data_IF_305481565287
#
_entry.id   IF_305481565287
#
_cell.length_a   1.000
_cell.length_b   1.000
_cell.length_c   1.000
_cell.angle_alpha   90.00
_cell.angle_beta   90.00
_cell.angle_gamma   90.00
#
_symmetry.space_group_name_H-M   'P 1'
#
loop_
_entity.id
_entity.type
_entity.pdbx_description
1 polymer ?
#
# COMPACT_ATOMS: atom_id res chain seq x y z
N UNK A 1 -7.72 -4.60 -49.62
CA UNK A 1 -8.59 -3.96 -48.85
C UNK A 1 -8.15 -4.07 -47.51
N UNK A 2 -7.81 -3.06 -47.33
CA UNK A 2 -7.02 -2.34 -45.90
C UNK A 2 -8.06 -1.68 -45.31
N UNK A 3 -8.37 -2.05 -43.70
CA UNK A 3 -8.82 -1.11 -43.14
C UNK A 3 -8.70 -0.48 -42.35
N UNK A 4 -9.37 0.66 -42.69
CA UNK A 4 -9.36 2.12 -41.90
C UNK A 4 -9.01 2.35 -41.13
N UNK A 5 -8.42 2.44 -39.79
CA UNK A 5 -7.94 2.45 -38.48
C UNK A 5 -8.30 4.19 -38.25
N UNK A 6 -8.91 4.45 -37.41
CA UNK A 6 -9.75 6.05 -36.91
C UNK A 6 -8.69 6.72 -36.68
N UNK A 7 -8.99 7.96 -37.26
CA UNK A 7 -7.48 8.85 -37.62
C UNK A 7 -7.60 9.66 -35.93
N UNK A 8 -8.26 9.61 -34.94
CA UNK A 8 -8.18 10.06 -33.99
C UNK A 8 -7.25 9.60 -33.07
N UNK A 9 -6.42 8.21 -33.22
CA UNK A 9 -5.75 7.69 -32.09
C UNK A 9 -4.03 7.58 -32.93
N UNK A 10 -3.67 7.67 -34.00
CA UNK A 10 -2.58 8.08 -34.84
C UNK A 10 -1.79 9.03 -34.85
N UNK A 11 -2.15 10.05 -34.53
CA UNK A 11 -1.40 10.88 -33.95
C UNK A 11 -1.11 11.65 -32.73
N UNK A 12 -0.84 10.80 -31.62
CA UNK A 12 -0.65 11.34 -30.45
C UNK A 12 0.87 11.36 -29.55
N UNK A 13 1.23 12.62 -30.14
CA UNK A 13 3.02 13.00 -29.22
C UNK A 13 2.54 12.59 -27.44
N UNK A 14 3.19 11.71 -27.21
CA UNK A 14 2.86 12.26 -25.84
C UNK A 14 3.82 13.14 -24.61
N UNK A 15 3.22 14.09 -25.44
CA UNK A 15 3.53 15.69 -24.46
C UNK A 15 1.32 16.36 -24.04
N UNK A 16 1.36 15.69 -23.11
CA UNK A 16 0.25 16.31 -21.78
C UNK A 16 0.51 18.12 -22.03
N UNK A 17 0.38 18.71 -23.26
CA UNK A 17 0.78 20.37 -23.23
C UNK A 17 -0.70 21.35 -21.87
N UNK A 18 -0.53 20.79 -20.68
CA UNK A 18 -0.69 21.92 -20.05
C UNK A 18 0.44 22.75 -19.56
N UNK A 19 0.45 23.55 -20.39
CA UNK A 19 1.69 24.36 -20.25
C UNK A 19 1.92 25.37 -19.06
N UNK A 20 2.16 24.50 -17.89
CA UNK A 20 3.00 24.74 -16.69
C UNK A 20 4.19 23.44 -16.62
N UNK A 21 5.30 24.49 -16.44
CA UNK A 21 7.11 23.78 -16.31
C UNK A 21 6.62 24.00 -14.91
N UNK A 22 6.32 22.63 -14.24
CA UNK A 22 6.11 21.84 -12.95
C UNK A 22 8.49 21.83 -12.46
N UNK A 23 8.46 22.85 -11.97
CA UNK A 23 10.10 22.95 -11.27
C UNK A 23 10.37 21.18 -10.75
N UNK A 24 10.77 20.63 -11.37
CA UNK A 24 10.66 18.95 -10.49
C UNK A 24 11.74 18.86 -8.87
N UNK A 25 12.06 20.17 -8.51
CA UNK A 25 13.12 20.32 -7.33
C UNK A 25 12.79 20.75 -5.88
N UNK A 26 11.35 20.94 -5.83
CA UNK A 26 10.66 21.68 -4.82
C UNK A 26 9.97 20.67 -4.05
N UNK A 27 9.70 19.31 -4.04
CA UNK A 27 8.41 18.74 -3.23
C UNK A 27 9.51 17.76 -2.06
N UNK A 28 10.64 18.22 -2.09
CA UNK A 28 11.43 17.60 -1.14
C UNK A 28 12.04 18.34 0.21
N UNK A 29 11.49 20.17 0.07
CA UNK A 29 11.67 20.39 1.49
C UNK A 29 10.52 21.09 1.82
N UNK A 30 9.80 21.04 3.13
CA UNK A 30 8.90 21.13 3.38
C UNK A 30 7.29 19.92 3.68
N UNK A 31 7.98 18.50 3.86
CA UNK A 31 6.63 17.98 4.71
C UNK A 31 7.35 18.06 6.00
N UNK A 32 7.14 19.15 6.51
CA UNK A 32 7.65 19.13 8.16
C UNK A 32 5.39 18.60 8.65
N UNK A 33 5.69 17.39 8.86
CA UNK A 33 4.28 16.55 9.01
C UNK A 33 3.28 17.78 9.41
N UNK A 34 2.32 17.90 8.78
CA UNK A 34 0.94 18.22 9.23
C UNK A 34 0.55 18.87 11.07
N UNK A 35 0.48 19.98 11.16
CA UNK A 35 0.92 20.83 12.01
C UNK A 35 -0.24 20.47 13.22
N UNK A 36 -0.10 19.76 14.12
CA UNK A 36 -0.43 18.56 15.17
C UNK A 36 0.72 19.02 16.08
N UNK A 37 1.27 20.02 16.57
CA UNK A 37 1.55 20.26 18.09
C UNK A 37 0.81 20.77 19.22
N UNK A 38 0.39 19.89 20.53
CA UNK A 38 0.33 20.55 21.32
C UNK A 38 1.51 21.38 22.05
N UNK A 39 2.05 22.50 22.27
CA UNK A 39 3.31 23.13 22.70
C UNK A 39 3.73 22.61 24.17
N UNK A 40 4.40 22.77 24.83
CA UNK A 40 4.67 22.35 26.10
C UNK A 40 5.48 21.25 26.71
N UNK A 41 6.82 21.08 26.34
CA UNK A 41 7.40 20.91 27.88
C UNK A 41 7.02 19.84 28.65
N UNK A 42 7.19 18.14 28.33
CA UNK A 42 7.77 17.47 29.68
C UNK A 42 8.57 16.17 29.38
N UNK A 43 9.29 16.55 29.96
CA UNK A 43 10.69 15.88 30.86
C UNK A 43 10.70 14.32 30.16
N UNK A 44 11.54 13.38 29.82
CA UNK A 44 12.31 12.27 29.77
C UNK A 44 11.81 11.50 31.00
N UNK A 45 11.21 10.36 31.22
CA UNK A 45 11.76 9.73 32.75
C UNK A 45 12.29 8.31 31.74
N UNK A 46 13.55 8.50 32.40
CA UNK A 46 14.71 7.40 32.77
C UNK A 46 14.07 6.20 33.67
N UNK A 47 14.03 4.99 33.22
CA UNK A 47 13.81 4.20 34.42
C UNK A 47 15.14 2.56 34.00
N UNK A 48 15.08 1.86 35.04
CA UNK A 48 16.84 1.70 35.78
C UNK A 48 16.06 -0.37 35.16
N UNK A 49 17.81 -0.47 35.20
CA UNK A 49 18.12 -1.80 35.07
C UNK A 49 17.58 -2.85 36.57
N UNK A 50 17.12 -3.61 36.38
CA UNK A 50 16.68 -4.62 37.47
C UNK A 50 16.46 -6.45 36.98
N UNK A 51 17.68 -7.12 36.75
CA UNK A 51 17.31 -8.62 37.35
C UNK A 51 16.29 -9.18 37.84
N UNK A 52 16.67 -10.59 36.77
CA UNK A 52 15.31 -11.73 37.16
C UNK A 52 15.54 -12.32 38.42
N UNK A 53 13.93 -12.69 38.54
CA UNK A 53 13.68 -14.13 39.53
C UNK A 53 12.70 -15.15 38.99
N UNK A 54 13.07 -16.02 39.17
CA UNK A 54 12.08 -17.78 38.51
C UNK A 54 11.07 -17.72 39.52
N UNK A 55 10.37 -18.90 39.36
CA UNK A 55 9.60 -19.45 40.16
C UNK A 55 8.08 -19.46 40.56
N UNK A 56 6.73 -20.14 40.08
CA UNK A 56 6.18 -20.90 40.54
C UNK A 56 5.20 -22.16 39.63
N UNK A 57 5.49 -23.34 40.20
CA UNK A 57 4.90 -24.54 39.39
C UNK A 57 3.80 -25.58 40.35
N UNK A 58 2.54 -25.34 39.71
CA UNK A 58 2.02 -26.31 39.97
C UNK A 58 0.25 -25.94 39.32
N UNK A 59 -0.10 -26.80 38.98
CA UNK A 59 -0.90 -28.07 38.44
C UNK A 59 -2.41 -28.21 39.00
N UNK A 60 -3.04 -28.81 38.02
CA UNK A 60 -4.52 -29.28 38.19
C UNK A 60 -5.64 -28.31 37.57
N UNK A 61 -6.52 -29.02 36.14
CA UNK A 61 -7.09 -29.88 36.47
C UNK A 61 -7.91 -29.53 34.86
N UNK A 62 -7.79 -31.04 34.54
CA UNK A 62 -8.35 -31.20 32.34
C UNK A 62 -9.88 -30.74 32.42
N UNK A 63 -10.27 -29.95 31.46
CA UNK A 63 -10.99 -30.09 30.92
C UNK A 63 -10.86 -29.78 28.74
N UNK A 64 -11.53 -30.47 28.30
CA UNK A 64 -11.85 -31.02 26.68
C UNK A 64 -12.35 -30.00 26.35
N UNK A 65 -11.61 -28.78 26.14
CA UNK A 65 -12.39 -27.45 25.18
C UNK A 65 -12.37 -27.69 24.04
N UNK A 66 -13.40 -28.13 23.33
CA UNK A 66 -13.31 -28.22 21.60
C UNK A 66 -13.38 -26.82 20.94
N UNK A 67 -11.63 -26.79 20.01
CA UNK A 67 -11.50 -25.70 19.76
C UNK A 67 -12.46 -25.30 18.17
N UNK A 68 -13.32 -24.52 18.41
CA UNK A 68 -13.79 -23.82 17.23
C UNK A 68 -14.43 -22.15 17.48
N UNK A 69 -13.63 -21.53 18.18
CA UNK A 69 -13.76 -19.84 18.07
C UNK A 69 -13.07 -19.36 17.25
N UNK A 70 -13.56 -18.61 16.15
CA UNK A 70 -12.67 -18.02 14.71
C UNK A 70 -12.79 -16.55 15.42
N UNK A 71 -11.42 -16.42 15.97
CA UNK A 71 -10.31 -15.34 15.96
C UNK A 71 -11.53 -14.07 15.60
N UNK A 72 -12.29 -13.38 16.48
CA UNK A 72 -13.04 -12.26 16.17
C UNK A 72 -12.26 -10.82 16.37
N UNK A 73 -11.14 -11.04 16.78
CA UNK A 73 -10.11 -9.97 17.14
C UNK A 73 -8.69 -10.13 16.14
N UNK A 74 -8.79 -10.44 14.87
CA UNK A 74 -7.87 -10.54 14.24
C UNK A 74 -7.53 -8.88 13.61
N UNK A 75 -8.14 -8.19 13.55
CA UNK A 75 -8.30 -7.01 12.88
C UNK A 75 -7.31 -5.60 13.72
N UNK A 76 -7.26 -6.64 15.13
CA UNK A 76 -6.59 -5.76 16.16
C UNK A 76 -4.97 -5.78 16.26
N UNK A 77 -4.72 -6.96 15.07
CA UNK A 77 -3.59 -6.88 15.07
C UNK A 77 -2.50 -6.66 14.45
N UNK A 78 -2.04 -5.66 14.52
CA UNK A 78 -1.28 -4.57 13.41
C UNK A 78 0.66 -5.42 13.52
N UNK A 79 1.14 -5.51 11.90
CA UNK A 79 2.33 -5.89 12.09
C UNK A 79 3.15 -5.39 12.64
N UNK A 80 4.41 -6.27 12.77
CA UNK A 80 5.74 -5.86 13.77
C UNK A 80 6.75 -5.55 12.81
N UNK A 81 6.89 -3.72 13.00
CA UNK A 81 8.21 -3.46 12.24
C UNK A 81 9.20 -3.04 12.83
N UNK A 82 10.23 -3.16 12.16
CA UNK A 82 11.77 -2.92 12.70
C UNK A 82 11.73 -1.25 12.17
N UNK A 83 12.94 -0.57 12.75
CA UNK A 83 12.48 1.21 12.75
C UNK A 83 13.17 0.92 10.85
N UNK A 84 12.64 1.90 10.04
CA UNK A 84 12.70 2.24 9.24
C UNK A 84 13.78 2.11 8.15
N UNK A 85 14.01 1.16 6.60
CA UNK A 85 14.74 1.17 6.51
C UNK A 85 15.05 1.43 5.07
N UNK A 86 13.64 2.39 4.37
CA UNK A 86 13.86 3.06 3.34
C UNK A 86 12.46 4.30 3.22
N UNK A 87 12.31 5.24 2.58
CA UNK A 87 11.20 6.00 2.74
C UNK A 87 10.02 5.76 2.46
N UNK A 88 9.36 4.45 1.98
CA UNK A 88 8.22 3.81 2.01
C UNK A 88 8.09 3.48 3.85
N UNK A 89 9.12 2.91 4.42
CA UNK A 89 8.84 2.24 5.97
C UNK A 89 8.62 3.78 6.55
N UNK A 90 9.44 4.90 6.28
CA UNK A 90 8.80 6.38 7.15
C UNK A 90 7.48 6.73 6.83
N UNK A 91 7.08 6.44 5.44
CA UNK A 91 5.91 6.89 5.07
C UNK A 91 4.28 6.15 6.06
N UNK A 92 4.68 4.86 6.21
CA UNK A 92 4.00 3.93 7.14
C UNK A 92 4.38 3.72 8.28
N UNK A 93 5.46 3.73 8.82
CA UNK A 93 5.61 4.47 10.56
C UNK A 93 4.82 5.90 10.89
N UNK A 94 5.16 6.96 9.98
CA UNK A 94 4.49 8.17 10.20
C UNK A 94 3.03 8.11 10.17
N UNK A 95 2.53 7.20 9.19
CA UNK A 95 0.68 6.97 9.41
C UNK A 95 0.07 6.00 10.29
N UNK A 96 1.45 4.95 11.22
CA UNK A 96 1.25 4.21 12.64
C UNK A 96 1.39 5.53 13.81
N UNK A 97 2.08 6.62 13.61
CA UNK A 97 1.85 7.33 14.93
C UNK A 97 0.77 7.99 14.94
N UNK A 98 0.92 8.64 13.76
CA UNK A 98 -0.57 9.52 13.37
C UNK A 98 -1.97 8.79 14.10
N UNK A 99 -1.49 7.45 14.00
CA UNK A 99 -3.60 6.71 14.12
C UNK A 99 -3.53 7.08 15.64
N UNK A 100 -4.55 7.63 16.01
CA UNK A 100 -5.15 8.37 17.09
C UNK A 100 -6.16 7.84 17.05
N UNK A 101 -7.33 7.39 18.53
CA UNK A 101 -8.48 6.50 18.10
C UNK A 101 -9.55 7.64 18.17
N UNK A 102 -9.33 8.88 18.01
CA UNK A 102 -10.36 10.40 17.79
C UNK A 102 -10.12 10.19 15.84
N UNK A 103 -11.40 9.76 15.25
CA UNK A 103 -11.16 10.30 14.00
C UNK A 103 -12.65 11.33 13.83
N UNK A 104 -12.41 12.29 13.81
CA UNK A 104 -13.21 13.48 13.84
C UNK A 104 -13.95 12.86 12.14
N UNK A 105 -15.66 13.33 12.27
CA UNK A 105 -17.07 13.14 11.25
C UNK A 105 -15.94 14.20 10.23
N UNK A 106 -15.46 13.68 9.31
CA UNK A 106 -14.92 14.46 7.89
C UNK A 106 -13.94 14.14 7.32
N UNK A 107 -13.24 13.46 7.39
CA UNK A 107 -11.86 12.90 6.63
C UNK A 107 -11.93 11.92 5.38
N UNK A 108 -11.10 12.09 4.75
CA UNK A 108 -11.27 11.73 3.44
C UNK A 108 -11.40 9.81 3.48
N UNK A 109 -10.69 9.40 4.42
CA UNK A 109 -10.88 7.85 4.96
C UNK A 109 -12.37 7.34 5.00
N UNK A 110 -13.61 8.82 5.02
CA UNK A 110 -14.82 8.22 4.91
C UNK A 110 -15.45 8.17 3.45
N UNK A 111 -14.80 8.67 2.77
CA UNK A 111 -15.64 8.95 1.04
C UNK A 111 -15.52 7.37 0.46
N UNK A 112 -16.59 7.02 -0.45
CA UNK A 112 -16.76 6.00 -1.25
C UNK A 112 -16.18 6.06 -2.21
N UNK A 113 -14.95 7.62 -3.11
CA UNK A 113 -14.27 7.88 -3.51
C UNK A 113 -12.60 7.53 -3.40
N UNK A 114 -12.31 7.20 -1.90
CA UNK A 114 -10.96 6.86 -1.41
C UNK A 114 -10.49 5.03 -1.78
N UNK A 115 -9.57 5.12 -2.82
CA UNK A 115 -8.49 6.46 -2.44
C UNK A 115 -8.71 7.13 -3.85
N UNK A 116 -8.55 8.53 -3.96
CA UNK A 116 -8.89 9.78 -5.35
C UNK A 116 -7.82 9.09 -6.29
N UNK A 117 -8.66 8.56 -7.53
CA UNK A 117 -7.72 8.29 -8.51
C UNK A 117 -7.20 9.47 -9.22
N UNK A 118 -8.14 10.50 -8.35
CA UNK A 118 -7.59 11.94 -8.98
C UNK A 118 -6.52 12.65 -8.51
N UNK A 119 -6.04 12.35 -7.47
CA UNK A 119 -4.71 12.93 -6.78
C UNK A 119 -3.60 11.84 -7.90
N UNK A 120 -3.63 11.02 -8.07
CA UNK A 120 -2.48 10.39 -8.81
C UNK A 120 -2.37 10.63 -10.45
N UNK A 121 -3.31 10.74 -11.20
CA UNK A 121 -3.80 11.29 -12.67
C UNK A 121 -3.57 12.41 -13.00
N UNK A 122 -4.07 13.41 -12.08
CA UNK A 122 -4.52 14.70 -12.18
C UNK A 122 -4.23 15.89 -11.03
N UNK A 123 -2.60 15.33 -10.32
CA UNK A 123 -2.47 16.33 -9.13
C UNK A 123 -2.83 17.85 -9.40
N UNK A 124 -4.00 18.37 -8.77
CA UNK A 124 -4.17 19.59 -8.74
C UNK A 124 -4.12 19.80 -7.60
N UNK A 125 -3.42 21.67 -7.50
CA UNK A 125 -3.03 22.46 -5.73
C UNK A 125 -4.69 22.64 -5.36
N UNK A 126 -5.54 22.47 -5.74
CA UNK A 126 -6.76 22.62 -4.75
C UNK A 126 -7.34 21.28 -4.29
N UNK A 127 -7.20 20.01 -4.87
CA UNK A 127 -7.31 18.68 -4.68
C UNK A 127 -6.49 18.18 -3.52
N UNK A 128 -5.15 18.64 -3.39
CA UNK A 128 -3.76 18.55 -2.85
C UNK A 128 -4.38 18.69 -1.30
N UNK A 129 -4.83 19.77 -0.96
CA UNK A 129 -5.38 20.29 0.50
C UNK A 129 -6.23 19.87 1.11
N UNK A 130 -7.28 18.79 0.43
CA UNK A 130 -8.35 18.14 0.44
C UNK A 130 -8.06 17.12 0.68
N UNK A 131 -7.00 16.80 0.28
CA UNK A 131 -7.01 14.76 -0.11
C UNK A 131 -5.39 14.66 1.07
N UNK A 132 -5.04 14.94 1.55
CA UNK A 132 -3.38 14.72 2.21
C UNK A 132 -2.87 13.33 2.22
N UNK A 133 -3.72 12.81 2.24
CA UNK A 133 -3.17 10.72 2.63
C UNK A 133 -3.51 10.41 0.69
N UNK A 134 -4.10 10.58 0.17
CA UNK A 134 -4.05 10.33 -1.20
C UNK A 134 -3.26 10.67 -2.12
N UNK A 135 -2.78 12.33 -1.67
CA UNK A 135 -1.73 12.70 -2.69
C UNK A 135 -0.09 11.96 -1.89
N UNK A 136 -0.48 12.21 -0.78
CA UNK A 136 1.15 11.51 -0.33
C UNK A 136 1.15 9.63 -0.99
N UNK A 137 -0.20 9.10 -1.35
CA UNK A 137 0.20 7.43 -1.63
C UNK A 137 0.22 7.87 -3.17
N UNK A 138 0.21 8.94 -4.03
CA UNK A 138 -0.13 9.33 -5.25
C UNK A 138 2.02 9.92 -5.54
N UNK A 139 2.07 10.49 -4.65
CA UNK A 139 3.54 10.92 -4.54
C UNK A 139 4.57 9.68 -4.56
N UNK A 140 4.00 8.63 -3.81
CA UNK A 140 4.79 7.41 -3.34
C UNK A 140 4.92 6.77 -4.72
N UNK A 141 3.84 6.51 -5.06
CA UNK A 141 3.47 5.55 -6.17
C UNK A 141 4.55 5.89 -7.63
N UNK A 142 3.88 7.34 -7.98
CA UNK A 142 5.24 8.18 -8.72
C UNK A 142 6.46 7.84 -8.13
N UNK A 143 7.24 7.66 -7.20
CA UNK A 143 8.59 7.33 -6.94
C UNK A 143 8.56 5.96 -6.74
N UNK A 144 8.08 5.18 -6.98
CA UNK A 144 8.11 3.66 -6.85
C UNK A 144 8.93 3.23 -8.61
N UNK A 145 9.21 2.06 -8.70
CA UNK A 145 9.32 1.65 -10.07
C UNK A 145 8.31 0.76 -10.40
N UNK A 146 6.97 1.25 -10.04
CA UNK A 146 6.20 0.40 -10.78
C UNK A 146 5.77 1.12 -12.24
N UNK A 147 5.47 0.39 -13.00
CA UNK A 147 5.69 0.90 -14.44
C UNK A 147 4.23 0.56 -14.95
N UNK A 148 3.52 1.03 -16.53
CA UNK A 148 2.01 1.14 -16.59
C UNK A 148 1.08 2.09 -15.75
N UNK A 149 0.09 1.96 -16.41
CA UNK A 149 -1.61 2.62 -16.17
C UNK A 149 -2.22 1.90 -15.06
N UNK A 150 -2.35 0.66 -14.90
CA UNK A 150 -2.99 0.27 -14.21
C UNK A 150 -2.62 -0.50 -13.23
N UNK A 151 -0.86 -0.50 -13.53
CA UNK A 151 0.09 -1.37 -11.96
C UNK A 151 0.05 0.03 -11.39
N UNK A 152 0.15 0.92 -11.67
CA UNK A 152 -0.05 1.67 -10.70
C UNK A 152 -1.28 1.96 -10.06
N UNK A 153 -2.23 2.84 -10.70
CA UNK A 153 -3.50 2.87 -10.11
C UNK A 153 -3.76 1.36 -8.96
N UNK A 154 -3.24 0.29 -9.43
CA UNK A 154 -3.78 -0.69 -8.63
C UNK A 154 -3.23 -0.97 -6.97
N UNK A 155 -1.85 -0.78 -7.60
CA UNK A 155 -0.62 -0.40 -6.31
C UNK A 155 -1.10 0.86 -5.45
N UNK A 156 -1.44 2.17 -5.74
CA UNK A 156 -2.38 3.02 -5.13
C UNK A 156 -3.50 2.39 -4.07
N UNK A 157 -4.31 1.61 -5.11
CA UNK A 157 -5.27 1.40 -4.32
C UNK A 157 -4.82 0.00 -3.16
N UNK A 158 -4.09 -0.66 -3.27
CA UNK A 158 -3.25 -1.55 -2.35
C UNK A 158 -2.83 -0.41 -0.84
N UNK A 159 -2.16 0.02 -1.34
CA UNK A 159 -1.71 0.98 -0.50
C UNK A 159 -2.16 2.03 0.36
N UNK A 160 -3.44 2.28 -0.21
CA UNK A 160 -4.42 3.77 0.38
C UNK A 160 -4.90 2.35 1.08
N UNK A 161 -5.86 1.12 1.25
CA UNK A 161 -6.62 0.59 1.60
C UNK A 161 -5.98 -0.32 2.78
N UNK A 162 -4.67 -0.20 2.38
CA UNK A 162 -3.66 -0.68 4.14
C UNK A 162 -3.14 0.51 4.92
N UNK A 163 -3.24 1.63 4.54
CA UNK A 163 -2.74 3.02 5.44
C UNK A 163 -4.50 3.50 5.84
N UNK A 164 -5.03 3.22 5.34
CA UNK A 164 -6.98 3.72 6.09
C UNK A 164 -7.25 2.52 6.93
N UNK A 165 -6.72 1.42 7.12
CA UNK A 165 -6.83 0.29 8.17
C UNK A 165 -6.06 0.62 9.40
N UNK A 166 -4.68 0.82 9.01
CA UNK A 166 -3.51 1.65 9.85
C UNK A 166 -4.07 2.91 10.90
N UNK A 167 -4.58 3.64 10.08
CA UNK A 167 -5.13 4.38 10.49
C UNK A 167 -6.56 4.42 11.35
N UNK A 168 -7.47 3.92 11.02
CA UNK A 168 -8.82 3.54 11.64
C UNK A 168 -8.83 2.80 12.67
N UNK A 169 -8.22 1.70 12.58
CA UNK A 169 -7.67 0.28 13.35
C UNK A 169 -9.30 -0.13 13.77
N UNK A 170 -9.97 -0.24 12.88
CA UNK A 170 -11.26 -0.74 13.23
C UNK A 170 -12.02 -2.25 12.04
N UNK A 171 -12.96 -3.23 12.66
CA UNK A 171 -13.24 -4.12 11.56
C UNK A 171 -13.39 -4.02 10.14
N UNK A 172 -14.14 -2.45 10.46
CA UNK A 172 -14.86 -2.10 8.89
C UNK A 172 -13.51 -1.76 7.81
N UNK A 173 -12.75 -1.17 8.04
CA UNK A 173 -11.74 -0.77 7.24
C UNK A 173 -10.87 -1.93 6.97
N UNK A 174 -10.45 -3.26 8.41
CA UNK A 174 -9.72 -4.21 8.43
C UNK A 174 -10.44 -4.97 6.79
N UNK A 175 -12.07 -5.17 7.10
CA UNK A 175 -12.69 -5.77 6.05
C UNK A 175 -12.48 -5.33 4.74
N UNK A 176 -12.46 -4.07 4.20
CA UNK A 176 -12.26 -3.22 2.96
C UNK A 176 -10.94 -3.55 2.67
N UNK A 177 -9.96 -4.04 3.16
CA UNK A 177 -8.56 -4.55 2.32
C UNK A 177 -8.69 -5.75 1.95
N UNK A 178 -7.86 -6.16 0.51
CA UNK A 178 -8.31 -7.22 -0.11
C UNK A 178 -7.82 -8.41 0.75
N UNK A 179 -8.27 -9.55 1.00
CA UNK A 179 -7.81 -10.98 1.92
C UNK A 179 -6.37 -10.79 1.68
N UNK A 180 -5.69 -10.96 0.44
CA UNK A 180 -4.36 -11.29 0.24
C UNK A 180 -3.49 -9.81 1.17
N UNK A 181 -3.99 -9.19 1.05
CA UNK A 181 -2.85 -7.99 1.93
C UNK A 181 -3.36 -8.05 3.70
N UNK A 182 -4.36 -9.06 4.46
CA UNK A 182 -4.32 -8.79 5.41
C UNK A 182 -3.14 -9.30 6.17
N UNK A 183 -2.79 -9.11 7.58
CA UNK A 183 -1.69 -9.50 8.20
C UNK A 183 -1.33 -10.86 7.81
N UNK A 184 -0.07 -11.40 7.88
CA UNK A 184 0.12 -13.21 7.94
C UNK A 184 0.00 -13.28 9.73
N UNK A 185 0.49 -14.34 9.94
CA UNK A 185 0.54 -15.07 11.19
C UNK A 185 1.97 -14.15 11.26
N UNK A 186 3.25 -14.16 10.57
CA UNK A 186 4.27 -13.57 10.92
C UNK A 186 4.69 -12.41 10.83
N UNK A 187 3.95 -11.72 10.12
CA UNK A 187 3.91 -10.21 9.93
C UNK A 187 3.33 -9.63 11.51
N UNK A 188 2.56 -10.66 12.17
CA UNK A 188 2.19 -9.98 13.50
C UNK A 188 3.01 -10.98 14.88
N UNK A 189 4.15 -11.28 14.10
CA UNK A 189 4.86 -11.98 15.19
C UNK A 189 6.38 -11.96 15.06
N UNK A 190 7.07 -11.69 14.38
CA UNK A 190 7.98 -11.33 13.48
C UNK A 190 8.42 -10.07 13.15
N UNK A 191 9.34 -9.45 13.56
CA UNK A 191 9.51 -7.93 13.50
C UNK A 191 10.50 -7.72 12.03
N UNK A 192 9.79 -7.07 11.07
CA UNK A 192 10.37 -7.18 9.93
C UNK A 192 10.03 -5.41 9.04
N UNK A 193 10.73 -5.37 7.77
CA UNK A 193 10.96 -3.97 7.24
C UNK A 193 9.46 -3.37 7.09
N UNK A 194 8.55 -2.44 7.19
CA UNK A 194 7.05 -2.06 7.14
C UNK A 194 7.06 -2.21 5.42
N UNK A 195 7.80 -2.02 4.53
CA UNK A 195 7.81 -1.97 2.98
C UNK A 195 7.09 -3.56 2.65
N UNK A 196 7.60 -4.71 3.43
CA UNK A 196 7.20 -5.93 3.09
C UNK A 196 5.53 -5.86 3.16
N UNK A 197 4.80 -5.31 4.46
CA UNK A 197 3.22 -5.45 4.26
C UNK A 197 2.49 -5.11 2.68
N UNK A 198 3.14 -4.17 2.28
CA UNK A 198 3.09 -4.03 0.71
C UNK A 198 3.19 -5.47 -0.09
N UNK A 199 4.19 -6.22 -0.07
CA UNK A 199 3.66 -7.39 -0.89
C UNK A 199 2.36 -7.60 -1.47
N UNK A 200 2.38 -8.08 -2.76
CA UNK A 200 0.78 -8.26 -2.81
C UNK A 200 0.29 -9.77 -2.26
N UNK A 201 1.50 -11.11 -2.58
CA UNK A 201 1.61 -12.18 -2.40
C UNK A 201 1.81 -13.07 -0.55
N UNK A 202 0.80 -13.12 -0.04
CA UNK A 202 1.10 -13.27 1.66
C UNK A 202 2.08 -14.72 1.64
N UNK A 203 1.93 -15.25 0.91
CA UNK A 203 3.23 -16.80 1.04
C UNK A 203 4.51 -15.62 0.71
N UNK A 204 4.69 -14.92 -0.08
CA UNK A 204 5.80 -14.22 -0.49
C UNK A 204 6.18 -12.96 0.44
N UNK A 205 5.17 -12.70 1.11
CA UNK A 205 5.76 -11.93 2.36
C UNK A 205 6.75 -12.43 3.07
N UNK A 206 5.76 -13.83 3.75
CA UNK A 206 6.37 -14.85 4.37
C UNK A 206 7.98 -15.51 4.34
N UNK A 207 7.71 -15.68 2.92
CA UNK A 207 9.72 -15.97 2.39
C UNK A 207 10.31 -14.77 2.27
N UNK A 208 10.23 -13.91 2.27
CA UNK A 208 10.84 -12.74 2.19
C UNK A 208 11.37 -12.28 3.87
N UNK A 209 10.28 -12.45 4.88
CA UNK A 209 10.58 -12.24 6.11
C UNK A 209 11.56 -13.27 6.92
N UNK A 210 11.47 -14.65 6.27
CA UNK A 210 12.09 -16.04 6.28
C UNK A 210 13.61 -15.77 6.00
N UNK A 211 13.60 -15.71 4.51
CA UNK A 211 14.93 -16.00 3.65
C UNK A 211 15.64 -14.83 2.82
N UNK A 212 15.00 -13.48 3.00
CA UNK A 212 15.89 -12.65 1.84
C UNK A 212 16.74 -11.67 3.13
N UNK A 213 17.92 -11.48 2.80
CA UNK A 213 18.49 -10.34 3.03
C UNK A 213 17.48 -9.10 2.46
N UNK A 214 17.31 -8.35 3.85
CA UNK A 214 16.69 -7.52 3.64
C UNK A 214 17.42 -5.89 2.85
N UNK A 215 18.51 -6.29 3.01
CA UNK A 215 20.05 -5.11 2.12
C UNK A 215 19.65 -5.10 0.53
N UNK A 216 19.08 -6.60 0.20
CA UNK A 216 18.55 -6.61 -1.31
C UNK A 216 17.70 -5.89 -1.43
N UNK A 217 16.56 -5.27 -0.72
CA UNK A 217 15.88 -4.51 -1.24
C UNK A 217 15.52 -3.48 -2.59
N UNK A 218 16.63 -2.39 -2.67
CA UNK A 218 17.01 -1.98 -3.94
C UNK A 218 16.75 -2.98 -4.94
N UNK A 219 17.67 -4.00 -5.14
CA UNK A 219 17.57 -4.85 -6.40
C UNK A 219 16.42 -5.32 -6.21
N UNK A 220 15.79 -5.49 -5.68
CA UNK A 220 14.39 -6.40 -5.04
C UNK A 220 13.09 -5.48 -5.75
N UNK A 221 12.97 -4.10 -5.69
CA UNK A 221 12.42 -3.27 -5.72
C UNK A 221 12.48 -2.92 -6.94
N UNK A 222 13.36 -2.61 -7.75
CA UNK A 222 14.01 -2.27 -9.09
C UNK A 222 13.01 -3.51 -10.18
N UNK A 223 13.58 -5.11 -9.66
CA UNK A 223 13.06 -6.38 -10.66
C UNK A 223 11.62 -6.13 -10.56
N UNK A 224 11.33 -6.61 -9.01
CA UNK A 224 9.83 -6.72 -8.51
C UNK A 224 8.88 -5.69 -9.20
N UNK A 225 9.24 -4.59 -8.81
CA UNK A 225 8.13 -2.85 -9.05
C UNK A 225 8.40 -2.60 -10.76
N UNK A 226 9.64 -3.07 -11.20
CA UNK A 226 9.60 -2.64 -12.54
C UNK A 226 8.36 -3.90 -13.76
N UNK A 227 8.19 -4.91 -13.12
CA UNK A 227 7.44 -6.25 -13.93
C UNK A 227 6.71 -6.29 -13.51
N UNK A 228 5.78 -5.51 -12.08
CA UNK A 228 4.78 -5.79 -11.72
C UNK A 228 3.03 -5.54 -12.51
N UNK A 229 2.45 -6.30 -13.24
CA UNK A 229 1.60 -6.16 -13.75
C UNK A 229 0.49 -6.44 -13.02
N UNK A 230 -0.99 -6.59 -13.54
CA UNK A 230 -2.29 -6.87 -13.45
C UNK A 230 -3.28 -7.31 -14.06
N UNK A 231 -2.25 -7.98 -15.28
CA UNK A 231 -2.95 -8.15 -16.24
C UNK A 231 -5.08 -8.15 -16.63
N UNK A 232 -4.95 -6.82 -16.61
CA UNK A 232 -6.13 -6.28 -17.15
C UNK A 232 -6.08 -6.34 -18.25
N UNK A 233 -7.28 -6.90 -19.04
CA UNK A 233 -7.92 -7.22 -20.56
C UNK A 233 -8.25 -6.54 -21.58
N UNK A 234 -8.60 -5.25 -20.84
CA UNK A 234 -9.05 -3.85 -22.13
C UNK A 234 -7.68 -2.82 -22.17
N UNK A 235 -8.32 -1.67 -22.51
CA UNK A 235 -7.36 -0.57 -22.65
C UNK A 235 -7.37 -0.41 -21.01
N UNK A 236 -5.75 0.94 -20.80
CA UNK A 236 -5.62 1.34 -19.85
C UNK A 236 -7.03 2.41 -19.24
N UNK A 237 -7.47 2.97 -20.43
CA UNK A 237 -8.37 4.10 -20.05
C UNK A 237 -9.50 3.08 -19.45
N UNK A 238 -9.69 2.01 -19.41
CA UNK A 238 -11.16 1.25 -19.07
C UNK A 238 -10.85 1.37 -17.72
N UNK A 239 -9.28 1.54 -16.83
CA UNK A 239 -9.36 1.50 -15.26
C UNK A 239 -10.19 2.18 -14.89
N UNK A 240 -10.44 3.63 -15.28
CA UNK A 240 -11.20 4.72 -14.73
C UNK A 240 -12.56 5.08 -15.35
N UNK A 241 -13.15 5.93 -14.68
CA UNK A 241 -14.42 6.42 -15.15
C UNK A 241 -14.20 7.85 -15.00
N UNK A 242 -14.63 8.68 -16.03
CA UNK A 242 -14.32 9.98 -15.64
C UNK A 242 -15.96 9.99 -15.08
N UNK A 243 -16.24 11.33 -14.01
CA UNK A 243 -17.35 11.40 -13.19
C UNK A 243 -18.60 12.37 -14.17
N UNK A 244 -20.18 12.76 -14.08
CA UNK A 244 -20.74 13.03 -14.98
C UNK A 244 -19.92 14.82 -15.14
N UNK A 245 -19.18 15.46 -14.02
CA UNK A 245 -19.22 16.33 -14.18
C UNK A 245 -18.27 16.78 -14.79
N UNK A 246 -17.02 16.18 -15.11
CA UNK A 246 -15.92 15.77 -16.04
C UNK A 246 -14.55 16.44 -15.33
N UNK A 247 -14.88 16.91 -13.91
CA UNK A 247 -13.83 17.15 -13.11
C UNK A 247 -12.93 16.16 -11.54
N UNK A 248 -13.59 15.16 -12.22
CA UNK A 248 -13.27 14.13 -11.29
C UNK A 248 -13.06 12.46 -11.96
N UNK A 249 -12.02 12.03 -11.66
CA UNK A 249 -11.79 10.60 -12.11
C UNK A 249 -12.17 9.50 -11.13
N UNK A 250 -13.14 8.53 -11.45
CA UNK A 250 -13.21 7.63 -10.23
C UNK A 250 -12.73 5.96 -11.05
N UNK A 251 -12.33 5.10 -10.07
CA UNK A 251 -11.59 4.14 -10.17
C UNK A 251 -12.72 3.18 -10.67
N UNK A 252 -12.43 2.80 -12.05
CA UNK A 252 -13.72 1.57 -13.08
C UNK A 252 -14.26 0.45 -11.77
N UNK A 253 -15.15 -0.03 -11.12
CA UNK A 253 -16.01 -1.03 -10.21
C UNK A 253 -15.54 -2.19 -10.99
N UNK A 254 -15.59 -2.79 -12.49
CA UNK A 254 -14.79 -3.70 -12.71
C UNK A 254 -13.48 -4.09 -12.85
N UNK A 255 -12.77 -2.48 -13.08
CA UNK A 255 -11.60 -2.77 -12.78
C UNK A 255 -10.98 -2.90 -11.30
N UNK A 256 -11.60 -2.23 -10.46
CA UNK A 256 -11.49 -2.54 -8.85
C UNK A 256 -11.85 -3.82 -8.25
N UNK A 257 -13.13 -5.01 -8.86
CA UNK A 257 -12.92 -5.72 -8.55
C UNK A 257 -11.95 -6.99 -9.23
N UNK A 258 -11.07 -6.39 -10.38
CA UNK A 258 -9.87 -7.34 -10.68
C UNK A 258 -8.99 -7.25 -10.15
N UNK A 259 -8.57 -6.02 -9.16
CA UNK A 259 -7.25 -5.90 -8.59
C UNK A 259 -7.30 -6.57 -6.96
N UNK A 260 -8.81 -6.45 -6.75
CA UNK A 260 -8.86 -7.27 -5.99
C UNK A 260 -8.41 -9.05 -5.46
N UNK A 261 -8.64 -9.29 -6.98
CA UNK A 261 -7.96 -10.77 -6.71
C UNK A 261 -6.75 -11.02 -7.06
N UNK A 262 -6.06 -11.38 -5.87
CA UNK A 262 -4.69 -12.34 -6.33
C UNK A 262 -4.16 -12.62 -7.35
N UNK A 263 -4.93 -13.64 -8.23
CA UNK A 263 -4.57 -14.36 -9.50
C UNK A 263 -4.48 -13.09 -10.58
N UNK A 264 -4.87 -11.71 -10.92
CA UNK A 264 -4.79 -10.98 -11.69
C UNK A 264 -3.07 -10.90 -11.71
N UNK A 265 -2.79 -10.63 -10.43
CA UNK A 265 -1.43 -9.99 -10.52
C UNK A 265 -0.42 -11.01 -10.38
N UNK A 266 0.63 -10.85 -11.38
CA UNK A 266 1.90 -11.07 -11.45
C UNK A 266 3.38 -10.65 -11.63
N UNK A 267 4.24 -11.11 -10.89
CA UNK A 267 6.01 -10.68 -11.56
C UNK A 267 6.06 -10.96 -12.59
N UNK A 268 6.93 -10.72 -13.51
CA UNK A 268 7.64 -11.22 -14.40
C UNK A 268 9.02 -12.38 -14.49
N UNK A 269 9.12 -12.64 -15.33
CA UNK A 269 10.03 -14.17 -15.08
C UNK A 269 11.64 -13.87 -14.81
N UNK A 270 11.94 -12.20 -15.36
CA UNK A 270 13.47 -11.51 -14.20
C UNK A 270 13.01 -11.95 -12.70
N UNK A 271 12.40 -11.48 -12.25
CA UNK A 271 12.33 -11.59 -10.63
C UNK A 271 12.53 -13.27 -10.32
N UNK A 272 11.89 -14.00 -10.18
CA UNK A 272 12.01 -15.73 -10.55
C UNK A 272 13.76 -15.93 -10.70
N UNK A 273 13.88 -15.13 -11.67
CA UNK A 273 15.99 -15.37 -12.16
C UNK A 273 16.74 -14.96 -10.89
N UNK A 274 16.27 -13.85 -10.42
CA UNK A 274 17.04 -13.54 -9.13
C UNK A 274 16.54 -14.02 -7.61
N UNK A 275 15.46 -14.00 -7.72
CA UNK A 275 14.80 -14.08 -6.20
C UNK A 275 13.76 -15.67 -6.43
N UNK A 276 14.65 -17.10 -6.22
CA UNK A 276 13.90 -17.88 -6.79
C UNK A 276 12.99 -18.49 -6.09
N UNK A 277 13.00 -18.02 -4.71
CA UNK A 277 11.54 -18.35 -4.42
C UNK A 277 9.92 -17.34 -4.61
N UNK A 278 10.17 -16.64 -5.01
CA UNK A 278 8.98 -16.01 -5.67
C UNK A 278 8.32 -16.73 -7.25
N UNK A 279 8.76 -17.97 -7.17
CA UNK A 279 8.48 -18.89 -8.64
C UNK A 279 6.84 -19.14 -8.30
N UNK A 280 6.47 -19.17 -7.82
CA UNK A 280 4.54 -19.23 -7.48
C UNK A 280 3.80 -17.78 -7.51
N UNK A 281 4.41 -16.45 -8.13
CA UNK A 281 3.51 -15.14 -8.00
C UNK A 281 4.70 -14.86 -10.11
N UNK A 282 5.40 -15.36 -10.25
CA UNK A 282 6.47 -14.95 -11.44
C UNK A 282 5.26 -16.08 -12.82
N UNK A 283 4.80 -14.94 -13.80
CA UNK A 283 4.26 -15.32 -15.50
C UNK A 283 5.12 -14.91 -16.11
N UNK A 284 4.85 -14.98 -17.72
CA UNK A 284 5.60 -14.96 -18.70
C UNK A 284 4.40 -13.46 -19.09
N UNK A 285 4.54 -12.11 -19.17
CA UNK A 285 3.81 -11.01 -19.45
C UNK A 285 2.75 -11.48 -20.81
N UNK A 286 1.81 -10.78 -21.06
CA UNK A 286 1.19 -10.86 -22.09
C UNK A 286 2.38 -10.42 -23.12
N UNK A 287 2.54 -11.30 -24.25
CA UNK A 287 3.56 -11.02 -25.75
C UNK A 287 2.39 -9.96 -26.54
#
# INVERSE_FOLDING_TARGET
MEGMVDARFQNMPLVFDLGMTVDMLECGKEFRFLDLGPDSSVSSPSFPDGTLSETLLDQHTGETVSTEQGSDDEWKYIPLHTPPTCELDRLIHGVLAAASPLTEPGHELNEATFPSTSSLLNPSVEADKSRPLSTLVAAQVWKSSVQGLTARIAFMYVLSQLLRWYLRRDKQSYAHMPDFMKPSLLQRTVAHPAWIDLLIWPDVRDLVIQRMDWNDFPSFRQVAGGSLSVGWPYTDSGAILESADGHHLALNPIFKAHIRNVKNWTFGLEVRKEFPWTGSCCRAGPR
#
